data_IF_042837012301
#
_entry.id   IF_042837012301
#
_cell.length_a   1.000
_cell.length_b   1.000
_cell.length_c   1.000
_cell.angle_alpha   90.00
_cell.angle_beta   90.00
_cell.angle_gamma   90.00
#
_symmetry.space_group_name_H-M   'P 1'
#
loop_
_entity.id
_entity.type
_entity.pdbx_description
1 polymer ?
#
# COMPACT_ATOMS: atom_id res chain seq x y z
N UNK A 1 19.76 -11.22 29.96
CA UNK A 1 18.82 -11.28 29.04
C UNK A 1 19.33 -10.31 28.22
N UNK A 2 20.17 -11.14 27.21
CA UNK A 2 20.80 -10.87 26.10
C UNK A 2 20.47 -9.57 25.06
N UNK A 3 21.76 -8.47 24.84
CA UNK A 3 20.46 -7.39 24.22
C UNK A 3 20.69 -8.07 22.74
N UNK A 4 20.96 -8.85 22.27
CA UNK A 4 20.58 -9.68 20.57
C UNK A 4 19.27 -10.21 20.40
N UNK A 5 18.40 -10.67 21.44
CA UNK A 5 17.17 -11.20 21.04
C UNK A 5 16.04 -10.17 20.29
N UNK A 6 16.67 -8.51 20.09
CA UNK A 6 15.79 -7.21 19.57
C UNK A 6 15.49 -7.73 17.94
N UNK A 7 16.75 -7.92 17.44
CA UNK A 7 16.35 -8.70 15.78
C UNK A 7 15.81 -9.37 15.76
N UNK A 8 14.78 -9.93 15.86
CA UNK A 8 13.48 -10.83 15.55
C UNK A 8 13.90 -11.10 14.20
N UNK A 9 14.86 -12.57 13.27
CA UNK A 9 15.45 -12.50 12.23
C UNK A 9 14.20 -12.14 11.43
N UNK A 10 13.88 -10.53 10.40
CA UNK A 10 13.21 -10.60 9.25
C UNK A 10 13.04 -12.01 8.44
N UNK A 11 12.29 -12.68 8.29
CA UNK A 11 12.25 -13.56 7.14
C UNK A 11 11.73 -13.40 6.22
N UNK A 12 11.98 -13.56 4.83
CA UNK A 12 12.13 -12.89 3.18
C UNK A 12 11.91 -14.26 2.38
N UNK A 13 11.13 -14.08 1.59
CA UNK A 13 10.86 -15.08 0.45
C UNK A 13 10.21 -14.51 -0.43
N UNK A 14 11.01 -14.90 -1.52
CA UNK A 14 10.46 -14.55 -2.97
C UNK A 14 9.83 -15.97 -3.79
N UNK A 15 8.83 -16.25 -4.35
CA UNK A 15 8.04 -17.38 -4.88
C UNK A 15 8.35 -18.39 -4.00
N UNK A 16 8.28 -18.48 -2.56
CA UNK A 16 8.38 -19.40 -1.88
C UNK A 16 9.58 -19.82 -1.22
N UNK A 17 10.99 -19.14 -1.91
CA UNK A 17 12.17 -19.56 -1.77
C UNK A 17 12.54 -18.83 -0.73
N UNK A 18 13.32 -18.54 0.81
CA UNK A 18 13.96 -18.04 1.98
C UNK A 18 15.05 -17.42 0.77
N UNK A 19 15.15 -15.71 1.14
CA UNK A 19 16.45 -15.49 1.22
C UNK A 19 16.78 -15.62 2.32
N UNK A 20 18.37 -16.28 2.18
CA UNK A 20 18.85 -16.14 3.57
C UNK A 20 19.68 -15.26 3.77
N UNK A 21 19.96 -14.09 2.88
CA UNK A 21 20.79 -12.89 3.67
C UNK A 21 20.82 -11.98 2.82
N UNK A 22 20.46 -10.82 3.40
CA UNK A 22 20.41 -9.07 2.84
C UNK A 22 20.84 -7.86 3.46
N UNK A 23 21.60 -7.34 2.82
CA UNK A 23 22.28 -6.08 3.58
C UNK A 23 21.19 -5.20 4.02
N UNK A 24 20.06 -4.38 3.65
CA UNK A 24 19.05 -3.67 3.44
C UNK A 24 17.55 -3.91 3.38
N UNK A 25 16.37 -3.59 4.22
CA UNK A 25 14.98 -3.43 3.60
C UNK A 25 14.73 -2.61 4.08
N UNK A 26 13.86 -2.16 2.90
CA UNK A 26 12.99 -0.64 3.29
C UNK A 26 11.53 -0.96 3.07
N UNK A 27 10.48 -0.61 3.78
CA UNK A 27 9.80 -0.53 3.51
C UNK A 27 8.42 0.73 4.09
N UNK A 28 7.92 1.30 2.61
CA UNK A 28 7.22 2.38 3.16
C UNK A 28 5.75 1.97 2.86
N UNK A 29 5.36 2.55 3.95
CA UNK A 29 3.78 2.17 3.95
C UNK A 29 3.19 3.99 3.91
N UNK A 30 2.28 3.73 2.84
CA UNK A 30 1.02 4.93 2.86
C UNK A 30 -0.75 4.66 3.13
N UNK A 31 -1.32 5.45 3.40
CA UNK A 31 -2.94 5.61 3.15
C UNK A 31 -3.31 5.85 2.04
N UNK A 32 -4.46 5.45 1.38
CA UNK A 32 -4.78 5.68 -0.12
C UNK A 32 -3.13 5.73 -1.20
N UNK A 33 -2.57 4.53 -0.96
CA UNK A 33 -1.42 4.27 -1.80
C UNK A 33 -1.09 3.43 -1.55
N UNK A 34 -0.32 2.45 -2.85
CA UNK A 34 0.44 1.19 -2.47
C UNK A 34 1.61 1.49 -1.85
N UNK A 35 2.10 0.37 -1.12
CA UNK A 35 3.00 0.30 -0.06
C UNK A 35 4.15 -0.01 -0.84
N UNK A 36 5.37 0.22 -0.84
CA UNK A 36 6.24 -0.38 -1.70
C UNK A 36 7.77 -0.64 -0.61
N UNK A 37 8.03 -1.10 -1.27
CA UNK A 37 9.51 -1.99 -0.81
C UNK A 37 10.68 -2.31 -1.69
N UNK A 38 11.90 -2.00 -0.78
CA UNK A 38 12.91 -2.27 -1.42
C UNK A 38 13.87 -2.96 -0.80
N UNK A 39 14.35 -4.10 -1.32
CA UNK A 39 15.55 -5.46 -1.10
C UNK A 39 16.59 -4.98 -1.71
N UNK A 40 17.82 -4.51 -0.71
CA UNK A 40 19.09 -4.89 -1.08
C UNK A 40 19.81 -6.35 -1.12
N UNK A 41 20.02 -7.12 -2.03
CA UNK A 41 21.02 -8.17 -1.61
C UNK A 41 22.19 -7.80 -1.89
N UNK A 42 23.47 -8.45 -1.27
CA UNK A 42 24.36 -8.72 -2.12
C UNK A 42 24.70 -9.30 -3.00
N UNK A 43 25.51 -9.40 -3.79
CA UNK A 43 25.63 -9.62 -5.64
C UNK A 43 26.96 -10.55 -5.16
N UNK A 44 27.26 -10.98 -3.87
CA UNK A 44 28.84 -11.76 -3.62
C UNK A 44 30.17 -11.41 -4.44
N UNK A 45 30.75 -12.07 -3.77
CA UNK A 45 32.27 -11.45 -4.10
C UNK A 45 33.14 -11.60 -5.52
N UNK A 46 31.72 -11.72 -7.05
CA UNK A 46 32.66 -12.03 -7.90
C UNK A 46 32.64 -10.27 -8.45
N UNK A 47 33.59 -10.08 -9.35
CA UNK A 47 34.08 -8.22 -9.94
C UNK A 47 33.26 -8.55 -11.36
N UNK A 48 32.93 -9.22 -11.52
CA UNK A 48 31.79 -9.16 -12.71
C UNK A 48 30.36 -10.09 -12.28
N UNK A 49 29.47 -9.55 -12.96
CA UNK A 49 28.16 -9.61 -12.65
C UNK A 49 27.70 -11.08 -13.62
N UNK A 50 27.26 -11.96 -12.39
CA UNK A 50 27.38 -13.45 -13.08
C UNK A 50 26.00 -13.59 -13.88
N UNK A 51 26.17 -14.03 -14.93
CA UNK A 51 24.83 -14.04 -15.98
C UNK A 51 24.13 -15.27 -15.30
N UNK A 52 24.28 -16.04 -14.25
CA UNK A 52 23.61 -17.16 -13.78
C UNK A 52 22.45 -16.28 -12.66
N UNK A 53 23.31 -15.47 -11.94
CA UNK A 53 23.16 -14.29 -10.85
C UNK A 53 21.54 -13.75 -11.26
N UNK A 54 22.09 -13.11 -12.96
CA UNK A 54 20.76 -12.15 -13.44
C UNK A 54 19.70 -13.03 -14.03
N UNK A 55 19.68 -14.43 -14.71
CA UNK A 55 18.90 -15.37 -15.30
C UNK A 55 18.17 -16.00 -13.91
N UNK A 56 18.46 -16.32 -12.85
CA UNK A 56 17.76 -16.67 -11.46
C UNK A 56 17.19 -15.02 -10.97
N UNK A 57 17.37 -13.86 -10.71
CA UNK A 57 16.81 -13.10 -10.18
C UNK A 57 15.47 -12.42 -11.48
N UNK A 58 15.58 -12.38 -12.54
CA UNK A 58 15.00 -12.44 -13.24
C UNK A 58 13.23 -13.00 -13.43
N UNK A 59 13.64 -14.07 -13.01
CA UNK A 59 12.89 -15.33 -12.81
C UNK A 59 11.43 -14.49 -11.30
N UNK A 60 11.96 -13.86 -10.40
CA UNK A 60 11.38 -12.66 -9.68
C UNK A 60 10.45 -12.19 -10.32
N UNK A 61 10.52 -11.46 -11.22
CA UNK A 61 9.73 -10.31 -12.20
C UNK A 61 8.09 -10.66 -11.88
N UNK A 62 7.08 -10.12 -11.65
CA UNK A 62 5.92 -10.49 -10.86
C UNK A 62 6.01 -11.25 -10.06
N UNK A 63 6.84 -12.05 -9.26
CA UNK A 63 6.35 -13.07 -8.22
C UNK A 63 6.25 -12.41 -7.02
N UNK A 64 5.30 -12.95 -5.94
CA UNK A 64 5.21 -12.72 -4.90
C UNK A 64 6.55 -12.84 -4.06
N UNK A 65 6.59 -11.72 -2.77
CA UNK A 65 7.23 -11.46 -1.90
C UNK A 65 6.68 -11.80 -0.53
N UNK A 66 6.76 -12.15 0.48
CA UNK A 66 6.68 -12.05 1.76
C UNK A 66 7.86 -12.00 2.47
N UNK A 67 7.11 -11.22 3.36
CA UNK A 67 8.32 -10.29 4.41
C UNK A 67 7.67 -10.48 5.43
N UNK A 68 8.30 -11.38 6.52
CA UNK A 68 7.77 -11.68 7.79
C UNK A 68 8.27 -10.79 8.63
N UNK A 69 7.46 -10.10 9.84
CA UNK A 69 8.49 -10.03 11.03
C UNK A 69 7.71 -9.56 12.41
N UNK A 70 8.14 -10.14 13.81
CA UNK A 70 7.10 -9.80 14.15
C UNK A 70 5.72 -10.31 14.60
N UNK A 71 5.79 -11.11 14.29
CA UNK A 71 4.09 -11.68 13.98
C UNK A 71 2.76 -10.93 12.82
N UNK A 72 3.75 -9.92 12.12
CA UNK A 72 3.13 -9.74 11.10
C UNK A 72 3.12 -9.56 9.74
N UNK A 73 2.75 -10.27 8.43
CA UNK A 73 3.99 -10.60 7.37
C UNK A 73 2.96 -9.32 6.58
N UNK A 74 4.01 -9.17 5.38
CA UNK A 74 4.25 -8.41 4.48
C UNK A 74 3.76 -8.70 2.74
N UNK A 75 2.89 -9.46 2.39
CA UNK A 75 2.74 -9.63 1.22
C UNK A 75 3.21 -8.26 -0.32
N UNK A 76 3.69 -8.68 -1.14
CA UNK A 76 4.27 -8.09 -2.47
C UNK A 76 4.12 -8.70 -3.37
N UNK A 77 4.11 -8.03 -4.57
CA UNK A 77 4.44 -8.58 -5.76
C UNK A 77 6.16 -7.27 -6.44
N UNK A 78 7.18 -7.96 -7.05
CA UNK A 78 8.58 -7.76 -7.58
C UNK A 78 8.22 -7.11 -8.78
N UNK A 79 7.70 -6.00 -9.07
CA UNK A 79 8.11 -4.87 -10.04
C UNK A 79 9.33 -4.44 -10.82
N UNK A 80 10.44 -4.44 -10.49
CA UNK A 80 11.82 -3.97 -10.82
C UNK A 80 12.78 -4.74 -9.70
N UNK A 81 14.37 -4.77 -10.78
CA UNK A 81 15.13 -5.67 -10.44
C UNK A 81 16.69 -4.66 -10.97
N UNK A 82 17.09 -4.49 -10.23
CA UNK A 82 18.53 -3.39 -10.93
C UNK A 82 19.91 -4.16 -10.46
N UNK A 83 20.36 -3.85 -10.93
CA UNK A 83 21.82 -3.70 -10.38
C UNK A 83 22.69 -2.67 -10.20
N UNK A 84 23.34 -2.42 -9.19
CA UNK A 84 23.59 -1.20 -8.55
C UNK A 84 25.07 -1.45 -8.03
N UNK A 85 26.15 -1.15 -9.07
CA UNK A 85 27.81 -1.16 -8.88
C UNK A 85 28.37 0.42 -8.75
N UNK A 86 28.83 0.63 -7.96
CA UNK A 86 29.67 1.78 -7.52
C UNK A 86 31.13 1.56 -7.36
N UNK A 87 32.34 2.49 -8.07
CA UNK A 87 33.45 2.02 -7.73
C UNK A 87 33.99 2.09 -6.43
N UNK A 88 33.05 2.83 -5.19
CA UNK A 88 33.27 3.17 -3.94
C UNK A 88 32.48 2.57 -3.17
N UNK A 89 31.72 1.75 -3.59
CA UNK A 89 30.37 1.45 -2.88
C UNK A 89 30.16 -0.05 -3.16
N UNK A 90 29.66 -0.98 -2.07
CA UNK A 90 28.87 -2.41 -2.69
C UNK A 90 28.39 -2.43 -3.48
N UNK A 91 28.35 -4.02 -4.47
CA UNK A 91 27.60 -4.29 -5.06
C UNK A 91 26.43 -5.03 -4.81
N UNK A 92 25.23 -4.16 -5.33
CA UNK A 92 24.09 -5.16 -4.58
C UNK A 92 22.76 -5.22 -6.10
N UNK A 93 22.20 -6.28 -6.04
CA UNK A 93 20.95 -6.55 -6.37
C UNK A 93 20.12 -5.67 -5.36
N UNK A 94 18.69 -4.95 -6.35
CA UNK A 94 18.22 -4.01 -5.97
C UNK A 94 16.64 -4.61 -6.05
N UNK A 95 15.74 -5.68 -5.46
CA UNK A 95 14.73 -5.90 -5.83
C UNK A 95 13.60 -5.01 -5.06
N UNK A 96 12.91 -4.14 -6.09
CA UNK A 96 11.73 -3.58 -6.12
C UNK A 96 10.30 -3.96 -6.00
N UNK A 97 9.48 -3.34 -5.42
CA UNK A 97 8.34 -3.89 -5.86
C UNK A 97 7.07 -3.33 -4.57
N UNK A 98 6.05 -3.58 -5.07
CA UNK A 98 4.90 -2.66 -4.31
C UNK A 98 3.80 -4.03 -3.83
N UNK A 99 3.09 -3.67 -2.25
CA UNK A 99 1.85 -4.62 -2.10
C UNK A 99 1.17 -4.94 -3.04
N UNK A 100 0.39 -6.35 -2.40
CA UNK A 100 -0.54 -6.84 -3.96
C UNK A 100 -1.42 -5.94 -4.12
N UNK A 101 -2.10 -4.75 -3.50
CA UNK A 101 -2.38 -4.01 -4.46
C UNK A 101 -2.43 -3.42 -5.81
N UNK A 102 -1.35 -3.49 -6.14
CA UNK A 102 -0.46 -3.24 -7.63
C UNK A 102 -1.40 -3.90 -8.51
N UNK A 103 -1.73 -5.41 -8.46
CA UNK A 103 -2.72 -6.58 -9.45
C UNK A 103 -4.01 -5.57 -9.17
N UNK A 104 -4.23 -4.42 -8.51
CA UNK A 104 -5.81 -3.14 -9.20
C UNK A 104 -5.44 -2.53 -10.28
N UNK A 105 -4.02 -2.04 -11.04
CA UNK A 105 -3.80 -1.42 -11.67
C UNK A 105 -3.51 -2.26 -13.23
N UNK A 106 -4.01 -3.42 -13.31
CA UNK A 106 -3.99 -4.17 -14.80
C UNK A 106 -4.93 -3.48 -15.82
N UNK A 107 -4.67 -2.65 -16.00
CA UNK A 107 -5.11 -2.43 -17.63
C UNK A 107 -6.72 -0.96 -16.95
N UNK A 108 -7.04 -0.39 -17.59
CA UNK A 108 -8.03 0.84 -17.71
C UNK A 108 -9.48 0.17 -18.34
N UNK A 109 -10.14 0.12 -17.25
CA UNK A 109 -11.41 -0.81 -17.38
C UNK A 109 -12.60 0.58 -17.45
N UNK A 110 -13.88 0.48 -18.47
CA UNK A 110 -15.01 1.10 -18.24
C UNK A 110 -16.22 0.50 -17.82
N UNK A 111 -16.86 0.43 -17.18
CA UNK A 111 -18.17 -0.38 -16.96
C UNK A 111 -19.00 0.82 -15.49
N UNK A 112 -20.44 0.55 -15.62
CA UNK A 112 -21.00 1.36 -14.80
C UNK A 112 -21.67 0.24 -13.61
N UNK A 113 -22.21 1.03 -12.80
CA UNK A 113 -23.46 0.25 -11.68
C UNK A 113 -24.17 1.32 -11.35
N UNK A 114 -25.82 1.08 -11.50
CA UNK A 114 -26.94 1.31 -11.30
C UNK A 114 -27.50 0.47 -9.66
N UNK A 115 -27.42 1.62 -8.72
CA UNK A 115 -28.26 1.29 -7.36
C UNK A 115 -27.64 -0.20 -6.34
N UNK A 116 -25.85 0.16 -6.72
CA UNK A 116 -25.13 -0.73 -6.38
C UNK A 116 -24.83 0.24 -4.92
N UNK A 117 -24.31 -0.90 -3.73
CA UNK A 117 -23.58 -0.61 -2.74
C UNK A 117 -22.24 -0.55 -2.62
N UNK A 118 -21.47 0.81 -2.29
CA UNK A 118 -20.09 0.64 -2.26
C UNK A 118 -19.47 -0.96 -2.31
N UNK A 119 -20.16 -1.85 -0.97
CA UNK A 119 -19.54 -2.89 -0.66
C UNK A 119 -19.56 -3.81 -1.83
N UNK A 120 -20.74 -3.63 -2.59
CA UNK A 120 -20.78 -4.18 -3.62
C UNK A 120 -19.76 -4.25 -4.93
N UNK A 121 -19.47 -2.93 -5.21
CA UNK A 121 -18.73 -2.71 -6.28
C UNK A 121 -17.71 -2.94 -5.90
N UNK A 122 -17.19 -2.54 -4.58
CA UNK A 122 -15.64 -2.98 -4.40
C UNK A 122 -15.18 -4.51 -4.12
N UNK A 123 -16.32 -5.59 -3.76
CA UNK A 123 -16.33 -6.94 -3.69
C UNK A 123 -16.05 -7.46 -5.48
N UNK A 124 -16.90 -6.90 -6.19
CA UNK A 124 -16.68 -7.57 -7.84
C UNK A 124 -14.94 -7.00 -8.38
N UNK A 125 -14.92 -5.39 -8.25
CA UNK A 125 -13.58 -5.42 -8.57
C UNK A 125 -12.41 -5.91 -7.43
N UNK A 126 -12.05 -6.16 -6.71
CA UNK A 126 -11.49 -6.59 -5.40
C UNK A 126 -11.17 -8.33 -6.45
N UNK A 127 -12.35 -9.24 -6.78
CA UNK A 127 -12.20 -10.26 -7.02
C UNK A 127 -11.97 -10.65 -8.19
N UNK A 128 -12.43 -9.91 -9.36
CA UNK A 128 -11.27 -9.44 -10.67
C UNK A 128 -10.30 -9.49 -10.56
N UNK A 129 -9.15 -9.20 -9.36
CA UNK A 129 -7.82 -8.36 -8.97
C UNK A 129 -7.34 -9.66 -8.33
N UNK A 130 -7.67 -10.59 -7.72
CA UNK A 130 -7.19 -11.95 -7.25
C UNK A 130 -6.69 -11.57 -5.98
N UNK A 131 -7.58 -9.87 -5.19
CA UNK A 131 -6.93 -9.70 -4.04
C UNK A 131 -7.43 -9.84 -2.89
N UNK A 132 -7.01 -10.72 -2.12
CA UNK A 132 -7.64 -10.47 -0.57
C UNK A 132 -7.89 -9.29 0.47
N UNK A 133 -9.36 -8.85 0.39
CA UNK A 133 -9.78 -7.52 1.07
C UNK A 133 -10.88 -7.86 2.10
N UNK A 134 -11.13 -7.10 2.91
CA UNK A 134 -11.68 -6.46 4.31
C UNK A 134 -12.58 -5.56 3.79
N UNK A 135 -14.03 -5.67 3.24
CA UNK A 135 -14.78 -4.45 3.02
C UNK A 135 -15.66 -4.39 3.85
N UNK A 136 -15.91 -3.01 4.83
CA UNK A 136 -16.54 -2.67 5.65
C UNK A 136 -16.75 -1.25 5.82
N UNK A 137 -17.28 -0.89 4.64
CA UNK A 137 -17.50 0.60 5.05
C UNK A 137 -18.37 1.31 5.63
N UNK A 138 -18.90 2.32 6.02
CA UNK A 138 -19.56 3.11 7.19
C UNK A 138 -20.81 3.58 5.89
N UNK A 139 -20.28 3.85 4.61
CA UNK A 139 -21.69 3.91 3.78
C UNK A 139 -22.44 3.13 3.38
N UNK A 140 -23.39 2.66 3.16
CA UNK A 140 -23.84 1.63 3.02
C UNK A 140 -25.26 1.60 2.15
N UNK A 141 -25.86 2.68 2.35
CA UNK A 141 -26.83 3.25 1.13
C UNK A 141 -26.63 2.63 -0.42
N UNK A 142 -27.41 2.47 -1.11
CA UNK A 142 -27.33 1.79 -2.72
C UNK A 142 -27.12 3.52 -3.06
N UNK A 143 -26.03 3.44 -4.39
CA UNK A 143 -25.66 4.47 -4.88
C UNK A 143 -25.97 4.12 -6.20
N UNK A 144 -26.79 5.71 -6.51
CA UNK A 144 -27.99 5.54 -7.89
C UNK A 144 -27.25 5.61 -9.00
N UNK A 145 -26.15 6.01 -9.09
CA UNK A 145 -25.23 5.94 -10.63
C UNK A 145 -23.93 6.07 -10.28
N UNK A 146 -22.92 5.44 -10.57
CA UNK A 146 -21.61 5.47 -10.52
C UNK A 146 -21.08 4.54 -12.04
N UNK A 147 -19.39 5.38 -12.38
CA UNK A 147 -19.14 5.00 -13.26
C UNK A 147 -17.41 5.04 -13.35
N UNK A 148 -16.70 3.65 -13.36
CA UNK A 148 -15.42 4.02 -13.71
C UNK A 148 -15.69 4.02 -15.45
N UNK A 149 -14.54 5.20 -15.65
CA UNK A 149 -14.56 5.80 -17.26
C UNK A 149 -13.44 5.68 -17.58
N UNK A 150 -12.28 4.52 -18.60
CA UNK A 150 -11.22 4.71 -18.71
C UNK A 150 -9.76 4.80 -17.71
N UNK A 151 -10.52 4.22 -16.52
CA UNK A 151 -9.31 4.25 -15.19
C UNK A 151 -9.24 2.53 -14.80
N UNK A 152 -8.07 2.11 -14.09
CA UNK A 152 -7.71 1.04 -13.59
C UNK A 152 -8.53 1.17 -11.79
N UNK A 153 -8.36 -0.11 -11.88
CA UNK A 153 -9.14 -0.73 -10.38
C UNK A 153 -8.86 0.17 -9.24
N UNK A 154 -7.73 0.35 -9.08
CA UNK A 154 -6.89 1.31 -8.18
C UNK A 154 -7.15 2.91 -7.76
N UNK A 155 -7.47 3.42 -9.03
CA UNK A 155 -7.86 4.72 -9.48
C UNK A 155 -9.16 5.09 -9.15
N UNK A 156 -10.08 3.90 -9.19
CA UNK A 156 -11.53 4.03 -9.06
C UNK A 156 -11.74 3.76 -7.78
N UNK A 157 -11.45 2.68 -6.96
CA UNK A 157 -11.54 2.38 -5.18
C UNK A 157 -10.69 3.26 -4.91
N UNK A 158 -10.30 4.10 -5.29
CA UNK A 158 -9.42 5.35 -4.10
C UNK A 158 -10.20 6.58 -4.43
N UNK A 159 -10.88 6.50 -5.60
CA UNK A 159 -11.37 8.00 -5.96
C UNK A 159 -13.02 7.40 -5.33
N UNK A 160 -13.68 6.17 -5.45
CA UNK A 160 -14.79 6.26 -4.52
C UNK A 160 -14.65 6.35 -2.91
N UNK A 161 -13.77 5.76 -2.43
CA UNK A 161 -13.08 6.36 -0.65
C UNK A 161 -12.97 7.65 -0.76
N UNK A 162 -12.79 8.40 -1.50
CA UNK A 162 -12.22 9.89 -1.28
C UNK A 162 -13.90 10.40 -1.00
N UNK A 163 -14.51 9.79 -2.33
CA UNK A 163 -16.29 10.76 -2.52
C UNK A 163 -17.16 10.48 -1.20
N UNK A 164 -16.62 9.16 -0.58
CA UNK A 164 -17.84 8.46 0.37
C UNK A 164 -17.00 9.00 1.71
N UNK A 165 -15.80 9.40 1.75
CA UNK A 165 -14.97 9.64 2.89
C UNK A 165 -14.37 7.98 3.57
N UNK A 166 -14.41 7.23 2.75
CA UNK A 166 -13.86 5.90 3.27
C UNK A 166 -12.09 5.73 3.30
N UNK A 167 -12.12 4.84 4.11
CA UNK A 167 -10.55 4.28 3.98
C UNK A 167 -10.26 3.73 3.60
N UNK A 168 -8.95 3.53 2.78
CA UNK A 168 -8.34 2.80 1.74
C UNK A 168 -7.03 2.59 2.35
N UNK A 169 -6.75 1.41 2.93
CA UNK A 169 -4.92 0.95 3.31
C UNK A 169 -4.91 -0.68 3.36
N UNK A 170 -3.36 -1.17 3.05
CA UNK A 170 -3.30 -2.54 3.30
C UNK A 170 -2.62 -2.54 4.67
N UNK A 171 -2.81 -3.60 5.04
CA UNK A 171 -2.57 -4.25 6.27
C UNK A 171 -1.23 -4.72 6.32
N UNK A 172 -0.74 -5.26 5.29
CA UNK A 172 0.25 -6.22 4.93
C UNK A 172 -0.33 -7.75 4.40
N UNK A 173 -1.29 -8.01 4.13
CA UNK A 173 -1.49 -9.08 3.73
C UNK A 173 -3.11 -8.43 2.67
N UNK A 174 -4.11 -7.62 3.58
CA UNK A 174 -5.33 -7.60 2.72
C UNK A 174 -5.71 -6.40 2.58
N UNK A 175 -6.16 -5.83 1.17
CA UNK A 175 -6.66 -4.34 1.12
C UNK A 175 -7.96 -4.16 1.94
N UNK A 176 -8.15 -3.06 3.19
CA UNK A 176 -8.98 -2.44 4.23
C UNK A 176 -10.00 -1.71 3.38
N UNK A 177 -10.72 -1.61 3.42
CA UNK A 177 -12.32 -0.35 2.35
C UNK A 177 -13.20 -0.29 3.27
N UNK A 178 -12.89 0.78 4.56
CA UNK A 178 -13.60 1.45 5.68
C UNK A 178 -12.49 1.37 6.40
N UNK A 179 -13.81 2.06 7.58
CA UNK A 179 -12.63 2.06 9.02
C UNK A 179 -12.10 1.00 9.80
N UNK A 180 -10.29 1.79 9.98
CA UNK A 180 -9.52 0.81 10.52
C UNK A 180 -10.14 0.69 12.17
N UNK A 181 -9.82 -0.92 12.24
CA UNK A 181 -10.21 -0.88 13.69
C UNK A 181 -8.99 -0.31 14.85
N UNK A 182 -9.81 -0.04 15.66
CA UNK A 182 -8.37 1.07 16.62
C UNK A 182 -7.47 -0.35 17.22
N UNK A 183 -6.27 0.30 17.13
CA UNK A 183 -5.08 -0.68 17.86
C UNK A 183 -5.31 -0.39 18.90
N UNK A 184 -5.16 -1.58 20.15
CA UNK A 184 -4.21 -1.13 21.42
C UNK A 184 -3.00 -0.49 21.88
N UNK A 185 -3.72 0.37 22.27
CA UNK A 185 -2.40 1.55 22.65
C UNK A 185 -1.06 0.71 23.49
N UNK A 186 0.01 1.10 22.64
CA UNK A 186 1.46 0.37 22.68
C UNK A 186 2.28 1.55 23.28
N UNK A 187 2.90 1.22 24.63
CA UNK A 187 3.60 2.30 25.53
C UNK A 187 5.10 2.04 24.92
N UNK A 188 5.79 3.00 24.41
CA UNK A 188 6.81 3.26 23.46
C UNK A 188 7.78 3.99 24.52
N UNK A 189 9.13 3.73 24.63
CA UNK A 189 10.18 4.34 25.56
C UNK A 189 11.32 4.66 24.64
N UNK A 190 11.58 6.10 24.82
CA UNK A 190 12.36 7.12 23.99
C UNK A 190 13.78 6.05 24.02
N UNK A 191 14.50 6.40 23.50
CA UNK A 191 16.31 5.47 24.07
C UNK A 191 16.27 4.03 23.62
N UNK A 192 15.31 3.51 24.36
CA UNK A 192 14.86 1.63 23.27
C UNK A 192 14.06 1.31 22.61
N UNK A 193 12.97 1.90 22.68
CA UNK A 193 11.79 1.86 21.00
C UNK A 193 12.15 2.79 20.34
N UNK A 194 12.07 3.96 20.89
CA UNK A 194 12.38 5.21 19.37
C UNK A 194 13.76 5.62 19.56
N UNK A 195 14.61 5.54 18.76
CA UNK A 195 15.44 6.66 18.85
C UNK A 195 15.50 8.28 18.85
N UNK A 196 14.50 8.70 17.84
CA UNK A 196 14.43 10.39 17.81
C UNK A 196 12.53 10.18 17.64
N UNK A 197 11.91 11.32 18.51
CA UNK A 197 10.54 11.93 17.85
C UNK A 197 10.37 13.19 17.68
N UNK A 198 9.95 13.38 16.22
CA UNK A 198 9.73 14.97 16.04
C UNK A 198 8.45 15.62 16.35
N UNK A 199 7.62 15.93 17.06
CA UNK A 199 6.55 16.89 16.80
C UNK A 199 6.37 18.00 16.32
N UNK A 200 5.19 18.40 15.16
CA UNK A 200 5.08 19.55 14.80
C UNK A 200 3.44 19.92 14.99
N UNK A 201 3.68 21.36 15.25
CA UNK A 201 2.29 21.98 15.49
C UNK A 201 1.82 22.86 14.02
N UNK A 202 0.99 23.17 13.10
CA UNK A 202 0.82 24.29 12.47
C UNK A 202 -0.73 24.86 12.64
N UNK A 203 -0.78 25.84 12.25
CA UNK A 203 -1.76 26.37 11.83
C UNK A 203 -2.04 26.28 10.28
N UNK A 204 -3.40 25.84 9.68
CA UNK A 204 -3.60 25.84 8.61
C UNK A 204 -4.62 26.82 8.77
N UNK A 205 -5.11 27.01 7.33
CA UNK A 205 -6.81 27.44 6.52
C UNK A 205 -7.28 26.66 6.83
N UNK A 206 -8.47 26.90 7.77
CA UNK A 206 -9.43 26.08 7.90
C UNK A 206 -10.87 26.12 7.20
N UNK A 207 -11.14 27.11 6.90
CA UNK A 207 -12.17 27.62 6.04
C UNK A 207 -12.09 26.50 4.52
N UNK A 208 -13.34 26.08 4.65
CA UNK A 208 -13.70 25.35 3.08
C UNK A 208 -14.82 25.69 2.88
N UNK A 209 -15.31 25.65 1.13
CA UNK A 209 -16.76 26.05 0.71
C UNK A 209 -16.78 24.66 -0.24
N UNK A 210 -17.67 23.90 0.01
CA UNK A 210 -18.48 23.33 -0.93
C UNK A 210 -19.52 23.24 -1.74
N UNK A 211 -19.08 23.22 -2.77
CA UNK A 211 -20.83 23.65 -3.92
C UNK A 211 -20.80 23.00 -4.87
N UNK A 212 -22.21 22.00 -4.65
CA UNK A 212 -22.88 20.77 -5.79
C UNK A 212 -24.23 21.27 -6.46
N UNK A 213 -24.07 20.91 -7.65
CA UNK A 213 -25.15 21.17 -8.51
C UNK A 213 -25.99 19.80 -8.80
N UNK A 214 -27.64 20.23 -8.78
CA UNK A 214 -28.08 18.80 -9.00
C UNK A 214 -28.92 18.91 -10.02
N UNK A 215 -28.38 18.48 -11.08
CA UNK A 215 -29.41 18.76 -12.02
C UNK A 215 -30.87 17.96 -12.22
N UNK A 216 -31.11 17.48 -11.33
CA UNK A 216 -32.54 16.86 -11.38
C UNK A 216 -33.56 17.69 -10.37
N UNK A 217 -33.11 19.14 -9.41
CA UNK A 217 -33.87 19.24 -9.35
C UNK A 217 -33.31 21.06 -9.85
N UNK A 218 -32.10 21.09 -10.52
CA UNK A 218 -31.99 22.76 -10.65
C UNK A 218 -31.50 23.76 -9.48
N UNK A 219 -30.92 22.98 -8.29
CA UNK A 219 -30.68 23.65 -7.11
C UNK A 219 -29.21 23.05 -6.88
N UNK A 220 -28.37 24.28 -6.40
CA UNK A 220 -27.12 24.53 -5.99
C UNK A 220 -27.28 24.21 -4.53
N UNK A 221 -26.33 22.96 -3.91
CA UNK A 221 -26.44 22.70 -2.65
C UNK A 221 -24.72 23.64 -2.08
N UNK A 222 -24.83 24.36 -1.31
CA UNK A 222 -23.29 24.67 -0.59
C UNK A 222 -23.02 24.18 0.78
N UNK A 223 -22.10 23.60 1.62
CA UNK A 223 -21.71 23.55 2.82
C UNK A 223 -20.48 24.40 3.36
N UNK A 224 -20.67 25.07 4.01
CA UNK A 224 -18.98 25.34 4.73
C UNK A 224 -18.63 24.99 6.02
N UNK A 225 -17.21 25.13 6.30
CA UNK A 225 -16.75 24.58 7.44
C UNK A 225 -17.38 25.53 8.87
N UNK A 226 -17.48 25.03 9.52
CA UNK A 226 -17.47 26.02 10.75
C UNK A 226 -16.74 27.15 11.28
N UNK A 227 -17.51 28.20 11.67
CA UNK A 227 -16.16 29.28 11.77
C UNK A 227 -15.16 28.69 12.71
N UNK A 228 -14.02 28.60 12.56
CA UNK A 228 -12.96 27.95 14.04
C UNK A 228 -12.70 28.89 14.73
N UNK A 229 -12.79 28.46 16.04
CA UNK A 229 -12.27 29.67 16.90
C UNK A 229 -11.20 29.99 16.84
#
# INVERSE_FOLDING_TARGET
>A
MNMMDIFSSKQISIDGKFIESYKKLKLEQAINDHHKFTLYLDNGVSDTINTSIVDQVKQWLGKTIVISSTGKDFVGIVTDISFEDSYDEDKYIVVKGYSSTILLEDGNKSQSWLGKTLSDIFKVVANNSRLTVKITPEHTDPIVYESQYAENNFHFIKRLCKLYYEWMFYDGEKLILGKPEKPEAKQLLIGIDIAKIKTHITTEARKSKSTSFSASNNDTYSAQSPKSL
#
